data_IF_206055217256
#
_entry.id   IF_206055217256
#
_cell.length_a   1.000
_cell.length_b   1.000
_cell.length_c   1.000
_cell.angle_alpha   90.00
_cell.angle_beta   90.00
_cell.angle_gamma   90.00
#
_symmetry.space_group_name_H-M   'P 1'
#
loop_
_entity.id
_entity.type
_entity.pdbx_description
1 polymer ?
#
# COMPACT_ATOMS: atom_id res chain seq x y z
N UNK A 1 12.03 4.99 -3.80
CA UNK A 1 11.73 5.47 -5.45
C UNK A 1 10.62 6.47 -5.85
N UNK A 2 10.29 7.73 -6.08
CA UNK A 2 9.46 8.91 -6.46
C UNK A 2 8.14 8.37 -6.64
N UNK A 3 7.81 7.56 -7.10
CA UNK A 3 6.38 6.85 -7.55
C UNK A 3 5.70 5.97 -6.36
N UNK A 4 6.77 5.36 -5.58
CA UNK A 4 6.09 4.18 -4.63
C UNK A 4 5.66 5.68 -3.45
N UNK A 5 6.90 6.58 -3.35
CA UNK A 5 6.53 7.17 -2.30
C UNK A 5 5.54 8.20 -2.66
N UNK A 6 5.02 8.83 -3.76
CA UNK A 6 3.96 9.50 -3.99
C UNK A 6 2.25 8.62 -4.16
N UNK A 7 2.76 7.16 -4.64
CA UNK A 7 1.44 5.96 -4.18
C UNK A 7 1.31 5.93 -2.31
N UNK A 8 2.73 6.04 -1.83
CA UNK A 8 2.17 5.90 -0.16
C UNK A 8 1.40 7.35 0.43
N UNK A 9 2.25 8.41 0.29
CA UNK A 9 1.99 9.50 0.41
C UNK A 9 0.47 9.83 -0.05
N UNK A 10 -0.12 9.55 -1.23
CA UNK A 10 -1.75 9.39 -2.00
C UNK A 10 -2.49 8.51 -0.76
N UNK A 11 -2.13 7.37 -0.52
CA UNK A 11 -2.60 6.42 0.60
C UNK A 11 -2.87 7.22 1.89
N UNK A 12 -1.79 7.83 2.47
CA UNK A 12 -1.48 8.70 4.11
C UNK A 12 -2.42 8.97 3.87
N UNK A 13 -2.63 10.64 2.93
CA UNK A 13 -3.00 11.86 2.85
C UNK A 13 -4.63 11.50 2.75
N UNK A 14 -4.84 10.81 1.82
CA UNK A 14 -6.42 10.29 1.43
C UNK A 14 -7.22 9.02 1.97
N UNK A 15 -7.01 8.10 2.32
CA UNK A 15 -7.65 7.20 3.00
C UNK A 15 -7.19 6.79 4.18
N UNK A 16 -5.85 6.92 4.42
CA UNK A 16 -5.15 6.42 5.67
C UNK A 16 -6.08 7.12 7.19
N UNK A 17 -6.61 8.39 7.17
CA UNK A 17 -7.13 9.21 8.52
C UNK A 17 -8.59 8.69 8.33
N UNK A 18 -9.61 7.76 7.48
CA UNK A 18 -10.55 7.13 7.53
C UNK A 18 -10.72 5.70 7.84
N UNK A 19 -9.20 5.04 7.66
CA UNK A 19 -8.87 3.54 7.21
C UNK A 19 -8.85 2.57 8.72
N UNK A 20 -9.47 1.77 8.63
CA UNK A 20 -9.70 0.82 10.65
C UNK A 20 -8.76 0.24 10.84
N UNK A 21 -8.29 0.02 12.57
CA UNK A 21 -7.22 0.11 12.56
C UNK A 21 -6.40 -1.34 12.19
N UNK A 22 -7.13 -2.53 11.25
CA UNK A 22 -6.48 -3.34 11.01
C UNK A 22 -5.92 -2.93 10.10
N UNK A 23 -6.32 -1.92 9.03
CA UNK A 23 -5.78 -0.87 7.97
C UNK A 23 -4.77 -0.50 8.25
N UNK A 24 -4.65 0.00 8.80
CA UNK A 24 -4.11 1.39 9.72
C UNK A 24 -2.34 0.46 10.05
N UNK A 25 -2.57 -0.97 10.66
CA UNK A 25 -1.44 -2.01 10.89
C UNK A 25 -1.35 -2.63 9.63
N UNK A 26 -1.90 -2.92 9.17
CA UNK A 26 -1.59 -3.54 7.68
C UNK A 26 -0.80 -2.57 7.10
N UNK A 27 -0.71 -1.22 6.84
CA UNK A 27 -0.36 -0.62 6.25
C UNK A 27 1.08 -0.17 6.79
N UNK A 28 1.29 0.13 8.40
CA UNK A 28 1.96 0.00 9.29
C UNK A 28 3.25 -1.54 8.88
N UNK A 29 2.45 -2.38 8.73
CA UNK A 29 3.64 -3.58 8.12
C UNK A 29 4.22 -3.06 6.90
N UNK A 30 3.50 -3.23 6.14
CA UNK A 30 4.10 -3.07 4.36
C UNK A 30 5.32 -1.44 4.37
N UNK A 31 4.97 -0.29 5.48
CA UNK A 31 6.13 0.48 5.87
C UNK A 31 7.27 -0.53 5.76
N UNK A 32 7.66 -1.43 6.79
CA UNK A 32 8.26 -2.04 7.30
C UNK A 32 8.88 -2.88 6.09
N UNK A 33 8.50 -3.71 4.76
CA UNK A 33 9.32 -3.99 3.84
C UNK A 33 10.30 -2.94 3.37
N UNK A 34 11.12 -3.81 2.54
CA UNK A 34 12.37 -2.70 1.44
C UNK A 34 11.10 -2.20 0.43
N UNK A 35 12.21 -1.53 -0.61
CA UNK A 35 11.71 -0.55 -1.34
C UNK A 35 11.11 -1.52 -2.54
N UNK A 36 11.94 -3.13 -2.53
CA UNK A 36 12.24 -3.64 -3.94
C UNK A 36 10.79 -4.91 -3.51
N UNK A 37 10.35 -5.53 -2.25
CA UNK A 37 9.56 -5.56 -1.71
C UNK A 37 8.06 -5.35 -2.14
N UNK A 38 7.94 -4.04 -1.63
CA UNK A 38 6.90 -3.54 -1.80
C UNK A 38 7.08 -3.10 -3.65
N UNK A 39 7.89 -2.53 -4.14
CA UNK A 39 7.21 -3.06 -5.86
C UNK A 39 6.98 -4.29 -6.29
N UNK A 40 7.68 -5.60 -5.96
CA UNK A 40 6.88 -6.20 -6.46
C UNK A 40 5.90 -7.19 -6.11
N UNK A 41 5.01 -6.46 -4.81
CA UNK A 41 3.82 -6.29 -4.71
C UNK A 41 2.46 -5.68 -5.61
N UNK A 42 3.00 -4.35 -5.22
CA UNK A 42 2.62 -3.20 -6.16
C UNK A 42 2.65 -3.26 -7.78
N UNK A 43 3.68 -3.34 -8.32
CA UNK A 43 4.07 -3.56 -9.77
C UNK A 43 3.85 -4.26 -10.66
N UNK A 44 4.42 -5.65 -9.61
CA UNK A 44 4.90 -7.27 -10.20
C UNK A 44 3.51 -7.96 -9.91
N UNK A 45 2.49 -7.70 -9.02
CA UNK A 45 1.39 -8.26 -9.21
C UNK A 45 1.77 -9.68 -8.20
N UNK A 46 2.84 -9.39 -7.51
CA UNK A 46 2.95 -10.73 -6.58
C UNK A 46 1.77 -11.34 -5.78
N UNK A 47 2.13 -12.35 -5.36
CA UNK A 47 0.87 -12.94 -4.18
C UNK A 47 1.46 -12.35 -2.86
N UNK A 48 0.10 -11.21 -2.22
CA UNK A 48 0.63 -10.54 -1.57
C UNK A 48 -0.09 -10.91 -0.05
N UNK A 49 0.52 -10.76 0.90
CA UNK A 49 0.21 -11.54 2.76
C UNK A 49 -1.17 -11.28 2.72
N UNK A 50 -2.06 -12.06 3.10
CA UNK A 50 -3.62 -11.81 3.06
C UNK A 50 -3.76 -10.42 4.22
N UNK A 51 -3.04 -10.29 4.83
CA UNK A 51 -3.20 -8.77 5.83
C UNK A 51 -2.95 -7.71 5.63
N UNK A 52 -1.89 -7.73 4.22
CA UNK A 52 -1.80 -6.55 3.09
C UNK A 52 -2.88 -6.35 1.87
N UNK A 53 -3.32 -7.49 1.94
CA UNK A 53 -4.09 -7.12 0.28
C UNK A 53 -4.93 -6.36 0.52
N UNK A 54 -5.61 -6.15 1.47
CA UNK A 54 -6.97 -4.94 1.66
C UNK A 54 -6.87 -3.23 1.19
N UNK A 55 -4.96 -2.91 1.70
CA UNK A 55 -4.37 -2.16 1.84
C UNK A 55 -4.04 -1.67 0.28
N UNK A 56 -3.13 -2.67 -0.08
CA UNK A 56 -2.67 -2.56 -1.15
C UNK A 56 -2.97 -2.64 -2.94
N UNK A 57 -4.89 -3.34 -2.50
CA UNK A 57 -6.08 -3.07 -3.36
C UNK A 57 -6.31 -1.68 -3.56
N UNK A 58 -6.37 -1.10 -2.29
CA UNK A 58 -6.80 1.05 -2.23
C UNK A 58 -5.65 1.23 -2.71
N UNK A 59 -4.72 1.16 -2.32
CA UNK A 59 -3.08 1.77 -3.49
C UNK A 59 -3.69 1.89 -4.56
N UNK A 60 -3.77 0.71 -5.24
CA UNK A 60 -3.64 0.04 -6.49
C UNK A 60 -5.55 0.91 -7.15
N UNK A 61 -6.39 0.88 -6.75
CA UNK A 61 -7.43 1.41 -6.96
C UNK A 61 -7.47 2.71 -7.27
N UNK A 62 -6.17 4.34 -6.06
CA UNK A 62 -6.69 5.32 -6.90
C UNK A 62 -5.38 5.57 -8.05
N UNK A 63 -4.73 4.31 -8.86
CA UNK A 63 -4.22 4.51 -9.84
C UNK A 63 -4.92 4.07 -10.72
N UNK A 64 -5.81 3.61 -11.11
CA UNK A 64 -7.08 3.55 -12.33
C UNK A 64 -7.36 4.75 -12.40
N UNK A 65 -7.47 5.01 -13.52
CA UNK A 65 -8.08 6.49 -14.33
C UNK A 65 -9.32 6.47 -13.93
#
# INVERSE_FOLDING_TARGET
>A
MRELDQLLLGYLESRYPGASAAQKSAFCELLKLSDPELMAYLLQRQPVPDVLKDVIAQILERTSP
#
